data_IF_317082207414
#
_entry.id   IF_317082207414
#
_cell.length_a   1.000
_cell.length_b   1.000
_cell.length_c   1.000
_cell.angle_alpha   90.00
_cell.angle_beta   90.00
_cell.angle_gamma   90.00
#
_symmetry.space_group_name_H-M   'P 1'
#
loop_
_entity.id
_entity.type
_entity.pdbx_description
1 polymer ?
#
# COMPACT_ATOMS: atom_id res chain seq x y z
N UNK A 1 -2.43 -44.33 -22.67
CA UNK A 1 -2.53 -43.55 -21.07
C UNK A 1 -3.65 -43.38 -20.20
N UNK A 2 -4.58 -43.84 -19.43
CA UNK A 2 -6.38 -43.88 -19.06
C UNK A 2 -6.67 -42.87 -18.14
N UNK A 3 -8.02 -41.92 -18.51
CA UNK A 3 -7.82 -40.91 -17.95
C UNK A 3 -7.84 -40.74 -16.25
N UNK A 4 -7.96 -42.37 -15.64
CA UNK A 4 -7.63 -42.73 -14.05
C UNK A 4 -6.70 -42.22 -13.29
N UNK A 5 -5.34 -42.16 -14.52
CA UNK A 5 -4.34 -41.43 -13.71
C UNK A 5 -3.86 -40.13 -13.28
N UNK A 6 -5.01 -39.35 -14.30
CA UNK A 6 -4.77 -37.84 -14.55
C UNK A 6 -5.86 -37.44 -12.77
N UNK A 7 -6.88 -38.65 -12.33
CA UNK A 7 -7.74 -38.49 -11.49
C UNK A 7 -6.97 -37.86 -10.04
N UNK A 8 -6.56 -39.83 -9.91
CA UNK A 8 -5.61 -39.49 -8.47
C UNK A 8 -4.36 -38.77 -8.32
N UNK A 9 -3.96 -38.22 -9.68
CA UNK A 9 -2.67 -36.83 -9.29
C UNK A 9 -3.46 -35.48 -8.52
N UNK A 10 -4.96 -35.35 -9.13
CA UNK A 10 -5.82 -34.08 -8.49
C UNK A 10 -5.45 -33.97 -6.92
N UNK A 11 -5.58 -35.21 -6.40
CA UNK A 11 -6.52 -35.31 -4.63
C UNK A 11 -5.11 -35.22 -4.29
N UNK A 12 -3.80 -35.14 -4.54
CA UNK A 12 -2.72 -35.68 -3.71
C UNK A 12 -2.67 -34.19 -3.07
N UNK A 13 -2.48 -34.68 -1.99
CA UNK A 13 -1.53 -33.82 -0.71
C UNK A 13 -0.26 -33.32 -1.07
N UNK A 14 0.00 -31.64 -0.88
CA UNK A 14 1.74 -31.77 -1.21
C UNK A 14 1.77 -30.46 -0.06
N UNK A 15 3.38 -30.73 0.44
CA UNK A 15 3.86 -29.95 1.06
C UNK A 15 4.72 -28.79 0.57
N UNK A 16 4.67 -27.38 1.21
CA UNK A 16 4.91 -26.59 0.22
C UNK A 16 6.43 -25.74 1.63
N UNK A 17 7.36 -25.66 1.76
CA UNK A 17 8.08 -24.73 2.35
C UNK A 17 8.19 -23.25 1.68
N UNK A 18 7.70 -22.35 2.29
CA UNK A 18 7.61 -20.76 1.68
C UNK A 18 8.28 -20.32 2.19
N UNK A 19 9.84 -19.74 2.70
CA UNK A 19 10.58 -19.11 3.40
C UNK A 19 10.50 -19.42 4.87
N UNK A 20 10.81 -20.62 5.23
CA UNK A 20 10.58 -21.97 6.16
C UNK A 20 9.70 -22.18 7.32
N UNK A 21 8.38 -21.72 6.61
CA UNK A 21 6.90 -21.68 6.97
C UNK A 21 6.28 -22.82 5.92
N UNK A 22 6.05 -24.19 6.59
CA UNK A 22 5.22 -25.18 5.99
C UNK A 22 3.67 -24.93 6.06
N UNK A 23 3.16 -24.73 4.46
CA UNK A 23 2.28 -25.10 4.46
C UNK A 23 1.79 -26.90 3.86
N UNK A 24 0.47 -27.20 3.95
CA UNK A 24 -0.15 -28.15 2.72
C UNK A 24 -1.08 -27.76 2.29
N UNK A 25 -1.48 -28.35 0.97
CA UNK A 25 -2.57 -27.99 0.43
C UNK A 25 -2.64 -29.43 -0.58
N UNK A 26 -3.49 -28.92 -1.83
CA UNK A 26 -3.58 -30.43 -2.97
C UNK A 26 -2.96 -29.72 -3.84
N UNK A 27 -2.91 -30.76 -5.22
CA UNK A 27 -2.62 -30.25 -6.30
C UNK A 27 -3.55 -29.49 -6.81
N UNK A 28 -4.55 -30.10 -6.71
CA UNK A 28 -6.28 -29.72 -7.44
C UNK A 28 -6.09 -27.72 -6.93
N UNK A 29 -5.85 -27.38 -5.79
CA UNK A 29 -5.98 -26.41 -5.22
C UNK A 29 -4.75 -25.43 -6.19
N UNK A 30 -3.78 -25.77 -6.12
CA UNK A 30 -2.30 -24.88 -6.62
C UNK A 30 -2.48 -25.59 -8.54
N UNK A 31 -3.44 -26.09 -9.04
CA UNK A 31 -3.82 -26.21 -10.39
C UNK A 31 -4.69 -25.32 -11.26
N UNK A 32 -5.74 -24.76 -10.18
CA UNK A 32 -6.98 -24.45 -10.14
C UNK A 32 -7.03 -23.13 -10.88
N UNK A 33 -5.89 -22.19 -10.97
CA UNK A 33 -5.77 -20.84 -11.93
C UNK A 33 -4.57 -21.12 -12.53
N UNK A 34 -4.57 -20.37 -13.96
CA UNK A 34 -2.93 -20.37 -14.18
C UNK A 34 -2.45 -19.42 -13.33
N UNK A 35 -0.98 -19.93 -13.12
CA UNK A 35 -0.10 -19.41 -12.43
C UNK A 35 1.49 -20.54 -12.33
N UNK A 36 2.12 -19.57 -11.93
CA UNK A 36 3.47 -20.00 -11.86
C UNK A 36 3.18 -21.70 -11.26
N UNK A 37 2.64 -21.42 -9.89
CA UNK A 37 2.27 -22.83 -9.03
C UNK A 37 1.31 -24.07 -9.80
N UNK A 38 0.47 -23.62 -10.90
CA UNK A 38 0.02 -24.67 -11.63
C UNK A 38 1.48 -25.31 -12.73
N UNK A 39 2.34 -24.66 -13.15
CA UNK A 39 3.24 -24.61 -13.87
C UNK A 39 4.05 -25.88 -13.31
N UNK A 40 4.50 -25.42 -12.13
CA UNK A 40 5.06 -26.16 -11.60
C UNK A 40 5.06 -27.30 -10.74
N UNK A 41 3.78 -27.58 -10.31
CA UNK A 41 2.72 -28.73 -10.19
C UNK A 41 2.73 -29.74 -11.83
N UNK A 42 2.60 -29.20 -12.76
CA UNK A 42 1.63 -29.75 -14.17
C UNK A 42 3.02 -29.96 -15.03
N UNK A 43 4.03 -29.25 -15.08
CA UNK A 43 5.08 -29.76 -15.75
C UNK A 43 6.03 -30.53 -15.46
N UNK A 44 7.04 -30.92 -16.01
CA UNK A 44 8.56 -31.87 -15.60
C UNK A 44 9.33 -30.52 -14.59
N UNK A 45 9.27 -29.12 -15.03
CA UNK A 45 10.58 -28.58 -14.20
C UNK A 45 11.14 -29.16 -13.12
N UNK A 46 12.20 -29.10 -12.84
CA UNK A 46 12.60 -29.68 -11.64
C UNK A 46 12.55 -28.61 -10.41
N UNK A 47 11.69 -29.05 -9.19
CA UNK A 47 11.40 -28.24 -8.05
C UNK A 47 12.67 -28.80 -7.44
N UNK A 48 12.93 -28.07 -6.64
CA UNK A 48 13.84 -28.36 -5.11
C UNK A 48 12.89 -29.17 -4.39
N UNK A 49 13.19 -30.38 -4.02
CA UNK A 49 12.45 -30.95 -2.53
C UNK A 49 13.22 -31.84 -1.84
N UNK A 50 13.05 -31.24 -0.24
CA UNK A 50 13.49 -31.80 0.63
C UNK A 50 13.44 -33.25 0.69
N UNK A 51 14.59 -33.95 1.53
CA UNK A 51 14.30 -35.32 1.82
C UNK A 51 12.92 -35.91 2.16
N UNK A 52 11.91 -35.32 2.57
CA UNK A 52 10.45 -35.14 3.32
C UNK A 52 9.55 -35.00 1.93
N UNK A 53 10.14 -34.71 0.57
CA UNK A 53 8.98 -34.39 -0.25
C UNK A 53 8.33 -33.06 -0.48
N UNK A 54 8.82 -32.17 0.78
CA UNK A 54 8.71 -30.40 0.60
C UNK A 54 8.99 -29.58 -0.46
N UNK A 55 8.27 -29.10 -1.13
CA UNK A 55 8.55 -27.95 -2.11
C UNK A 55 8.99 -26.69 -1.94
N UNK A 56 10.95 -26.33 -1.78
CA UNK A 56 10.78 -25.02 -1.31
C UNK A 56 10.06 -23.75 -2.12
N UNK A 57 9.92 -22.85 -2.07
CA UNK A 57 9.98 -21.47 -2.75
C UNK A 57 10.34 -20.72 -1.42
N UNK A 58 11.70 -19.70 -2.23
CA UNK A 58 12.38 -18.69 -1.57
C UNK A 58 11.32 -17.88 -1.82
N UNK A 59 10.43 -17.72 -1.10
CA UNK A 59 9.70 -16.27 -0.64
C UNK A 59 9.43 -16.20 0.70
N UNK A 60 8.57 -14.65 0.84
CA UNK A 60 7.86 -14.49 2.26
C UNK A 60 6.52 -15.11 2.50
N UNK A 61 6.81 -15.77 3.86
CA UNK A 61 5.44 -16.84 4.05
C UNK A 61 4.28 -16.08 5.00
N UNK A 62 4.67 -14.60 4.94
CA UNK A 62 3.83 -13.48 5.35
C UNK A 62 2.15 -13.78 4.61
N UNK A 63 2.38 -13.42 3.61
CA UNK A 63 1.21 -13.57 2.59
C UNK A 63 1.24 -14.47 2.22
N UNK A 64 1.19 -15.62 1.90
CA UNK A 64 0.87 -17.10 1.05
C UNK A 64 -0.21 -17.69 1.44
N UNK A 65 -0.57 -17.01 2.82
CA UNK A 65 -1.55 -17.63 3.32
C UNK A 65 -2.71 -17.07 2.34
N UNK A 66 -3.08 -15.88 1.88
CA UNK A 66 -3.59 -15.52 1.57
C UNK A 66 -3.56 -15.73 -0.05
N UNK A 67 -2.30 -15.75 -0.72
CA UNK A 67 -2.48 -17.02 -2.06
C UNK A 67 -3.14 -17.90 -2.04
N UNK A 68 -2.57 -18.92 -1.17
CA UNK A 68 -3.61 -20.06 -1.09
C UNK A 68 -5.05 -20.03 -0.76
N UNK A 69 -5.84 -18.78 -0.05
CA UNK A 69 -6.98 -19.08 -0.09
C UNK A 69 -7.71 -18.49 -1.60
N UNK A 70 -7.13 -17.19 -2.00
CA UNK A 70 -7.35 -17.03 -3.28
C UNK A 70 -7.27 -17.98 -4.08
N UNK A 71 -6.49 -19.11 -4.81
CA UNK A 71 -6.63 -20.56 -4.93
C UNK A 71 -7.45 -21.56 -4.76
N UNK A 72 -8.10 -21.62 -4.01
CA UNK A 72 -9.30 -22.27 -3.22
C UNK A 72 -10.60 -22.02 -3.57
N UNK A 73 -10.71 -20.53 -3.40
CA UNK A 73 -12.26 -20.50 -2.89
C UNK A 73 -12.02 -18.87 -4.69
N UNK A 74 -11.06 -18.82 -5.07
CA UNK A 74 -11.09 -18.02 -6.34
C UNK A 74 -11.60 -16.72 -6.23
N UNK A 75 -11.79 -15.95 -4.92
CA UNK A 75 -12.09 -14.55 -4.09
C UNK A 75 -11.52 -14.59 -2.74
N UNK A 76 -11.08 -13.69 -2.76
CA UNK A 76 -10.56 -13.52 -1.55
C UNK A 76 -11.04 -11.88 -0.65
N UNK A 77 -11.21 -11.91 0.46
CA UNK A 77 -11.05 -10.02 1.32
C UNK A 77 -9.80 -9.83 1.20
N UNK A 78 -9.38 -8.76 0.43
CA UNK A 78 -7.78 -8.01 0.76
C UNK A 78 -7.88 -7.53 2.27
N UNK A 79 -6.76 -7.37 2.64
CA UNK A 79 -6.72 -6.34 3.77
C UNK A 79 -7.07 -5.33 3.74
N UNK A 80 -7.10 -4.75 4.94
CA UNK A 80 -7.72 -2.85 4.95
C UNK A 80 -6.59 -2.28 4.42
N UNK A 81 -5.53 -2.43 5.14
CA UNK A 81 -4.18 -1.93 4.75
C UNK A 81 -3.27 -1.60 3.16
N UNK A 82 -3.89 -0.81 2.32
CA UNK A 82 -3.34 -0.45 1.41
C UNK A 82 -1.33 -0.96 1.64
N UNK A 83 -1.06 -0.97 2.68
CA UNK A 83 0.56 -1.69 2.21
C UNK A 83 0.46 -2.90 2.44
N UNK A 84 -0.46 -3.53 3.07
CA UNK A 84 -0.50 -5.02 3.25
C UNK A 84 -0.92 -5.45 1.94
N UNK A 85 -2.47 -4.86 0.93
CA UNK A 85 -2.36 -5.18 -0.15
C UNK A 85 -1.39 -4.97 -1.09
N UNK A 86 -0.35 -3.97 -1.06
CA UNK A 86 1.03 -4.02 -1.74
C UNK A 86 1.91 -5.01 -1.80
N UNK A 87 2.01 -5.80 -0.62
CA UNK A 87 2.93 -6.73 -0.08
C UNK A 87 2.36 -8.55 -0.35
N UNK A 88 0.76 -8.07 -0.81
CA UNK A 88 0.23 -9.12 -0.81
C UNK A 88 0.11 -8.64 -2.88
N UNK A 89 -0.36 -7.67 -3.40
CA UNK A 89 -0.06 -7.73 -4.78
C UNK A 89 1.38 -7.86 -5.41
N UNK A 90 2.79 -8.10 -4.57
CA UNK A 90 4.12 -8.54 -5.23
C UNK A 90 4.36 -10.02 -4.74
N UNK A 91 3.80 -10.28 -4.31
CA UNK A 91 3.73 -12.13 -4.05
C UNK A 91 2.74 -12.59 -5.44
N UNK A 92 1.53 -12.18 -5.21
CA UNK A 92 0.37 -12.13 -6.76
C UNK A 92 1.45 -11.93 -8.11
N UNK A 93 2.11 -10.80 -8.25
CA UNK A 93 2.67 -10.90 -9.41
C UNK A 93 3.90 -12.03 -9.30
N UNK A 94 4.56 -12.26 -8.30
CA UNK A 94 5.63 -13.69 -8.13
C UNK A 94 4.86 -14.81 -8.91
N UNK A 95 3.98 -15.14 -8.35
CA UNK A 95 3.02 -16.58 -8.59
C UNK A 95 2.38 -16.28 -9.94
N UNK A 96 2.40 -15.10 -10.69
CA UNK A 96 1.75 -14.88 -11.85
C UNK A 96 0.22 -15.05 -11.63
N UNK A 97 -0.38 -14.28 -10.72
CA UNK A 97 -2.29 -14.62 -10.55
C UNK A 97 -2.77 -13.46 -10.81
N UNK A 98 -2.70 -13.36 -12.28
CA UNK A 98 -3.04 -12.09 -13.26
C UNK A 98 -4.70 -11.21 -12.60
N UNK A 99 -5.87 -12.57 -11.86
CA UNK A 99 -6.73 -11.81 -10.89
C UNK A 99 -6.59 -11.73 -9.65
N UNK A 100 -5.45 -11.81 -9.21
CA UNK A 100 -5.70 -11.53 -7.78
C UNK A 100 -4.45 -9.67 -8.26
N UNK A 101 -3.96 -9.92 -8.73
CA UNK A 101 -3.00 -8.57 -9.37
C UNK A 101 -4.59 -7.55 -9.70
N UNK A 102 -5.16 -7.82 -10.63
CA UNK A 102 -6.23 -7.06 -10.73
C UNK A 102 -7.13 -6.13 -9.27
N UNK A 103 -7.40 -7.55 -8.77
CA UNK A 103 -7.97 -7.22 -7.35
C UNK A 103 -7.26 -6.15 -6.50
N UNK A 104 -5.92 -6.47 -6.32
CA UNK A 104 -5.61 -5.92 -5.56
C UNK A 104 -5.14 -4.15 -6.27
N UNK A 105 -4.47 -4.10 -7.61
CA UNK A 105 -4.68 -2.80 -8.13
C UNK A 105 -6.10 -2.10 -8.42
N UNK A 106 -7.18 -2.77 -8.52
CA UNK A 106 -8.48 -1.89 -8.59
C UNK A 106 -8.70 -1.64 -6.97
N UNK A 107 -8.05 -1.91 -5.44
CA UNK A 107 -8.41 -1.81 -4.43
C UNK A 107 -7.70 -0.79 -4.10
N UNK A 108 -6.56 -0.69 -4.41
CA UNK A 108 -5.44 0.58 -4.24
C UNK A 108 -6.00 1.73 -4.85
N UNK A 109 -6.29 1.40 -6.23
CA UNK A 109 -7.38 2.39 -6.92
C UNK A 109 -8.22 2.85 -6.80
N UNK A 110 -9.53 2.29 -5.71
CA UNK A 110 -10.10 2.79 -5.06
C UNK A 110 -10.10 3.44 -4.26
N UNK A 111 -9.08 2.80 -3.16
CA UNK A 111 -8.45 3.88 -2.33
C UNK A 111 -7.63 5.36 -2.41
N UNK A 112 -7.75 5.71 -3.76
CA UNK A 112 -7.56 7.32 -4.20
C UNK A 112 -8.90 8.23 -3.30
N UNK A 113 -8.57 8.63 -2.41
CA UNK A 113 -9.01 9.98 -1.75
C UNK A 113 -9.02 11.35 -2.79
N UNK A 114 -10.38 11.70 -3.21
CA UNK A 114 -9.91 12.61 -4.34
C UNK A 114 -9.35 14.05 -3.60
N UNK A 115 -9.20 14.11 -2.42
CA UNK A 115 -8.76 15.28 -1.61
C UNK A 115 -7.26 15.05 -1.56
N UNK A 116 -6.30 13.96 -1.42
CA UNK A 116 -5.35 14.12 -0.96
C UNK A 116 -4.53 12.64 -2.16
N UNK A 117 -3.46 13.10 -2.17
CA UNK A 117 -2.80 11.59 -2.93
C UNK A 117 -1.53 10.76 -1.77
N UNK A 118 -2.10 9.43 -2.19
CA UNK A 118 -0.74 8.88 -1.04
C UNK A 118 0.47 8.67 -1.71
N UNK A 119 1.59 8.35 -1.40
CA UNK A 119 2.96 7.93 -1.85
C UNK A 119 3.81 7.41 -0.87
N UNK A 120 4.65 6.68 -1.49
CA UNK A 120 5.28 5.88 -0.52
C UNK A 120 6.71 6.16 -0.01
N UNK A 121 6.78 6.98 -1.00
CA UNK A 121 8.76 7.64 -0.77
C UNK A 121 8.52 9.41 -0.84
N UNK A 122 9.39 10.66 0.00
CA UNK A 122 9.83 11.94 -0.31
C UNK A 122 9.99 11.75 -1.96
N UNK A 123 10.48 10.98 -2.60
CA UNK A 123 11.18 10.95 -3.87
C UNK A 123 9.92 11.07 -5.12
N UNK A 124 8.61 10.52 -4.87
CA UNK A 124 7.22 10.35 -5.32
C UNK A 124 6.62 11.52 -5.41
N UNK A 125 6.58 11.65 -3.55
CA UNK A 125 6.16 13.39 -2.80
C UNK A 125 6.59 14.83 -3.77
N UNK A 126 7.89 14.77 -4.57
CA UNK A 126 8.25 15.26 -5.24
C UNK A 126 8.30 16.06 -6.49
N UNK A 127 7.16 15.31 -7.18
CA UNK A 127 6.33 15.20 -8.64
C UNK A 127 5.70 16.22 -7.88
N UNK A 128 4.83 15.83 -6.76
CA UNK A 128 3.18 16.96 -6.96
C UNK A 128 3.70 18.27 -6.18
N UNK A 129 4.85 18.31 -5.61
CA UNK A 129 5.39 19.59 -4.65
C UNK A 129 5.91 20.48 -5.42
N UNK A 130 6.83 20.24 -6.95
CA UNK A 130 7.40 20.59 -7.68
C UNK A 130 6.45 21.25 -8.90
N UNK A 131 5.47 20.26 -9.53
CA UNK A 131 5.11 20.13 -10.71
C UNK A 131 3.47 21.50 -10.31
N UNK A 132 3.55 22.02 -9.24
CA UNK A 132 2.15 23.01 -8.73
C UNK A 132 2.71 24.46 -8.88
N UNK A 133 1.95 25.20 -9.04
CA UNK A 133 1.67 27.01 -8.20
C UNK A 133 0.74 26.66 -7.14
N UNK A 134 0.17 25.86 -6.77
CA UNK A 134 -0.80 25.93 -5.33
C UNK A 134 0.29 25.49 -4.23
N UNK A 135 0.01 26.04 -2.86
CA UNK A 135 0.23 25.61 -2.15
C UNK A 135 0.48 24.23 -1.61
N UNK A 136 1.43 22.89 -1.22
CA UNK A 136 1.56 21.66 -0.79
C UNK A 136 1.39 21.65 0.55
N UNK A 137 0.43 20.36 1.00
CA UNK A 137 0.57 20.30 2.33
C UNK A 137 1.20 18.74 2.34
N UNK A 138 2.61 18.33 3.02
CA UNK A 138 2.72 16.50 3.41
C UNK A 138 2.68 16.42 4.48
N UNK A 139 2.12 15.26 4.83
CA UNK A 139 1.84 14.69 6.14
C UNK A 139 2.88 13.11 5.90
N UNK A 140 3.98 12.85 6.70
CA UNK A 140 4.46 11.68 6.91
C UNK A 140 4.42 10.75 7.71
N UNK A 141 3.82 9.74 8.06
CA UNK A 141 3.00 8.67 8.71
C UNK A 141 4.49 7.79 9.20
N UNK A 142 4.78 7.47 10.02
CA UNK A 142 5.44 6.13 10.30
C UNK A 142 4.59 4.82 9.83
N UNK A 143 5.10 4.15 9.13
CA UNK A 143 4.30 2.93 8.73
C UNK A 143 3.95 1.93 10.41
N UNK A 144 4.81 1.46 10.91
CA UNK A 144 4.73 0.77 12.07
C UNK A 144 3.89 0.99 13.51
N UNK A 145 3.91 2.44 13.34
CA UNK A 145 3.39 2.99 14.53
C UNK A 145 1.83 3.01 14.56
N UNK A 146 1.05 2.05 13.40
CA UNK A 146 -0.05 2.19 13.09
C UNK A 146 -0.73 0.73 14.01
N UNK A 147 0.13 0.26 14.48
CA UNK A 147 0.04 -1.07 15.22
C UNK A 147 0.14 -1.05 16.82
N UNK A 148 0.73 0.07 17.47
CA UNK A 148 0.71 0.64 18.59
C UNK A 148 -0.06 1.58 19.45
N UNK A 149 -1.29 2.01 18.73
CA UNK A 149 -1.89 2.63 19.06
C UNK A 149 -1.74 4.18 19.48
N UNK A 150 -0.63 4.47 19.23
CA UNK A 150 0.03 6.22 19.31
C UNK A 150 -1.24 7.00 19.12
N UNK A 151 -1.54 7.89 20.08
CA UNK A 151 -2.47 9.21 19.50
C UNK A 151 -1.79 10.16 19.14
N UNK A 152 -0.73 10.28 18.30
CA UNK A 152 0.05 11.37 17.30
C UNK A 152 -0.29 10.65 16.13
N UNK A 153 -0.30 9.65 15.57
CA UNK A 153 -0.78 8.93 14.65
C UNK A 153 -2.61 9.16 14.18
N UNK A 154 -3.53 8.79 14.98
CA UNK A 154 -4.43 8.90 14.62
C UNK A 154 -5.18 10.30 14.40
N UNK A 155 -4.68 10.96 15.25
CA UNK A 155 -4.33 12.91 15.58
C UNK A 155 -4.34 13.09 14.33
N UNK A 156 -3.09 13.44 13.79
CA UNK A 156 -2.60 13.53 12.61
C UNK A 156 -3.46 13.09 11.19
N UNK A 157 -3.27 11.94 11.09
CA UNK A 157 -4.46 11.31 10.09
C UNK A 157 -5.96 11.79 10.05
N UNK A 158 -6.32 11.88 11.00
CA UNK A 158 -7.76 12.26 11.16
C UNK A 158 -7.91 13.83 10.56
N UNK A 159 -6.93 14.98 11.22
CA UNK A 159 -6.90 16.11 10.85
C UNK A 159 -6.10 16.35 9.70
N UNK A 160 -5.48 15.69 8.93
CA UNK A 160 -5.32 15.81 7.62
C UNK A 160 -5.92 15.51 6.98
N UNK A 161 -6.99 14.08 6.50
CA UNK A 161 -8.19 14.24 6.24
C UNK A 161 -9.20 15.69 6.29
N UNK A 162 -9.35 15.93 7.49
CA UNK A 162 -10.02 16.85 7.15
C UNK A 162 -9.84 18.20 6.46
N UNK A 163 -8.76 18.63 6.84
CA UNK A 163 -7.86 19.62 6.20
C UNK A 163 -7.85 19.35 4.57
N UNK A 164 -7.74 18.23 4.22
CA UNK A 164 -8.09 17.76 2.76
C UNK A 164 -9.10 18.04 1.88
N UNK A 165 -10.31 17.75 2.60
CA UNK A 165 -11.83 17.39 2.59
C UNK A 165 -12.32 18.91 2.07
N UNK A 166 -11.58 19.34 3.19
CA UNK A 166 -12.40 21.24 3.02
C UNK A 166 -11.75 21.92 2.24
N UNK A 167 -10.31 21.77 2.28
CA UNK A 167 -9.00 22.79 1.11
C UNK A 167 -8.25 22.15 0.21
N UNK A 168 -9.19 20.97 -0.52
CA UNK A 168 -8.12 20.16 -2.29
C UNK A 168 -8.44 21.07 -3.03
N UNK A 169 -9.37 21.71 -2.76
CA UNK A 169 -9.69 23.02 -4.38
C UNK A 169 -8.56 23.81 -4.38
N UNK A 170 -7.75 24.18 -3.22
CA UNK A 170 -6.98 25.31 -3.58
C UNK A 170 -5.58 25.02 -3.09
N UNK A 171 -5.41 23.91 -2.20
CA UNK A 171 -4.42 22.99 -1.69
C UNK A 171 -3.83 21.88 -1.95
N UNK A 172 -2.93 21.64 -2.89
CA UNK A 172 -2.38 19.94 -2.44
C UNK A 172 -2.33 19.19 -1.63
N UNK A 173 -2.57 18.13 -1.09
CA UNK A 173 -2.29 17.05 -0.05
C UNK A 173 -1.82 16.25 -0.77
N UNK A 174 -0.93 15.53 0.11
CA UNK A 174 0.09 14.75 -0.09
C UNK A 174 0.45 13.93 1.13
N UNK A 175 -0.17 12.49 1.58
CA UNK A 175 0.37 11.29 2.50
C UNK A 175 1.23 10.80 1.85
N UNK A 176 2.17 10.54 3.14
CA UNK A 176 3.48 9.62 2.26
C UNK A 176 3.65 8.77 3.88
N UNK A 177 3.60 7.27 3.38
CA UNK A 177 3.53 5.74 3.82
C UNK A 177 4.58 4.97 3.92
N UNK A 178 5.31 5.50 4.39
CA UNK A 178 6.60 5.17 4.44
C UNK A 178 6.94 3.96 4.94
N UNK A 179 7.36 2.73 5.06
CA UNK A 179 7.25 1.38 5.78
C UNK A 179 8.93 1.79 6.60
N UNK A 180 9.64 2.40 6.23
CA UNK A 180 11.00 2.61 7.62
C UNK A 180 11.00 3.92 8.24
N UNK A 181 9.81 4.26 8.39
CA UNK A 181 10.22 5.65 8.91
C UNK A 181 9.84 5.88 10.74
N UNK A 182 10.85 5.61 11.24
CA UNK A 182 11.14 5.54 12.75
C UNK A 182 10.77 6.98 13.79
N UNK A 183 10.31 8.13 13.10
CA UNK A 183 10.32 9.31 13.60
C UNK A 183 8.78 9.59 13.86
N UNK A 184 8.62 10.71 14.78
CA UNK A 184 7.56 11.55 14.55
C UNK A 184 6.87 12.13 13.82
N UNK A 185 5.67 12.02 13.67
CA UNK A 185 4.80 11.87 12.41
C UNK A 185 5.10 13.73 12.66
N UNK A 186 5.58 13.96 10.90
CA UNK A 186 5.92 15.17 10.26
C UNK A 186 5.31 15.87 9.50
N UNK A 187 4.58 17.06 9.63
CA UNK A 187 3.84 17.63 9.24
C UNK A 187 5.07 18.63 7.93
N UNK A 188 4.52 19.24 6.76
CA UNK A 188 5.09 20.03 6.24
C UNK A 188 4.83 20.87 5.17
N UNK A 189 4.68 22.45 4.88
CA UNK A 189 4.13 23.11 4.39
C UNK A 189 4.91 23.73 3.30
N UNK A 190 4.72 23.49 2.04
CA UNK A 190 5.36 24.46 0.89
C UNK A 190 4.58 25.41 0.82
N UNK A 191 4.95 26.75 1.09
CA UNK A 191 4.18 28.07 0.46
C UNK A 191 4.93 28.48 -0.28
N UNK A 192 5.00 29.52 -0.83
CA UNK A 192 4.95 29.92 -2.59
C UNK A 192 6.78 30.53 -1.98
N UNK A 193 6.90 30.90 -0.55
CA UNK A 193 8.13 31.62 -0.79
C UNK A 193 9.17 30.99 -0.05
N UNK A 194 8.59 29.68 0.91
CA UNK A 194 9.45 29.51 2.26
C UNK A 194 8.95 27.80 2.27
N UNK A 195 9.28 27.04 3.47
CA UNK A 195 8.81 25.47 3.66
C UNK A 195 8.96 25.88 5.27
N UNK A 196 7.31 25.21 5.83
CA UNK A 196 7.71 25.51 7.03
C UNK A 196 7.37 23.70 7.34
N UNK A 197 8.06 23.27 8.38
CA UNK A 197 7.90 21.51 9.25
C UNK A 197 7.54 21.53 10.26
N UNK A 198 6.89 20.77 10.94
CA UNK A 198 6.73 20.62 12.69
C UNK A 198 6.64 19.34 12.75
N UNK A 199 7.29 18.71 13.60
CA UNK A 199 6.81 17.31 14.35
C UNK A 199 5.57 17.41 15.68
N UNK A 200 4.90 16.94 15.51
CA UNK A 200 3.17 16.34 16.06
C UNK A 200 3.67 15.26 16.91
N UNK A 201 3.51 15.12 17.97
CA UNK A 201 3.15 14.17 19.10
C UNK A 201 2.26 14.01 19.72
N UNK A 202 0.98 14.78 18.92
CA UNK A 202 -0.30 14.57 19.16
C UNK A 202 -1.46 15.49 19.39
N UNK A 203 -2.68 15.20 20.47
CA UNK A 203 -3.67 16.51 20.29
C UNK A 203 -3.29 17.73 20.88
N UNK A 204 -2.19 17.87 21.71
CA UNK A 204 -1.69 19.02 23.05
C UNK A 204 -0.96 20.03 21.67
N UNK A 205 -0.20 19.41 20.28
CA UNK A 205 0.11 20.14 19.32
C UNK A 205 -1.18 20.90 18.72
N UNK A 206 -1.91 20.65 18.85
CA UNK A 206 -3.34 21.15 17.77
C UNK A 206 -3.15 22.80 17.43
N UNK A 207 -3.42 23.47 18.21
CA UNK A 207 -2.95 24.61 18.27
C UNK A 207 -1.77 24.64 17.49
N UNK A 208 -0.43 24.77 17.59
CA UNK A 208 0.40 24.85 16.59
C UNK A 208 0.47 24.28 15.07
N UNK A 209 -0.64 23.31 14.80
CA UNK A 209 -1.38 22.65 13.80
C UNK A 209 -2.13 23.62 13.05
N UNK A 210 -2.52 24.11 13.50
CA UNK A 210 -4.14 25.38 13.16
C UNK A 210 -3.09 26.88 12.73
N UNK A 211 -2.15 27.24 13.57
CA UNK A 211 -1.63 27.98 12.89
C UNK A 211 -0.59 28.06 11.88
N UNK A 212 -0.06 26.90 11.64
CA UNK A 212 0.78 26.68 10.46
C UNK A 212 -0.55 26.75 9.03
N UNK A 213 -1.43 26.13 9.32
CA UNK A 213 -2.48 25.94 8.15
C UNK A 213 -3.10 27.23 7.90
N UNK A 214 -3.27 28.37 9.39
CA UNK A 214 -3.16 29.59 9.12
C UNK A 214 -2.33 30.02 8.01
N UNK A 215 -1.63 30.08 8.02
CA UNK A 215 -0.13 30.79 7.54
C UNK A 215 -0.35 30.28 6.27
N UNK A 216 -0.95 29.30 5.73
CA UNK A 216 -0.78 28.47 4.57
C UNK A 216 -1.79 28.84 4.09
N UNK A 217 -3.03 29.10 4.67
CA UNK A 217 -4.57 29.89 3.77
C UNK A 217 -4.03 31.33 3.91
N UNK A 218 -3.25 32.12 4.07
CA UNK A 218 -2.63 33.44 3.91
C UNK A 218 -2.05 33.45 2.67
N UNK A 219 -0.82 32.08 2.39
CA UNK A 219 -0.31 32.08 0.81
C UNK A 219 -1.71 32.02 -0.03
N UNK A 220 -2.20 30.94 0.10
CA UNK A 220 -3.09 30.84 -0.75
C UNK A 220 -4.27 31.67 -1.31
N UNK A 221 -4.83 33.13 -0.50
CA UNK A 221 -5.39 34.19 -0.79
C UNK A 221 -4.32 35.11 -1.27
N UNK A 222 -3.03 35.23 -1.25
CA UNK A 222 -2.25 35.83 -1.69
C UNK A 222 -2.23 35.18 -3.17
N UNK A 223 -2.13 33.98 -3.44
CA UNK A 223 -1.80 33.85 -5.21
C UNK A 223 -2.84 34.28 -5.78
N UNK A 224 -4.45 33.88 -5.09
CA UNK A 224 -5.58 34.45 -5.90
C UNK A 224 -5.45 35.53 -6.39
N UNK A 225 -4.92 36.74 -5.83
CA UNK A 225 -4.87 38.07 -6.14
C UNK A 225 -4.37 38.67 -6.78
N UNK A 226 -2.77 38.17 -7.43
CA UNK A 226 -1.81 38.11 -8.42
C UNK A 226 -2.44 37.60 -9.41
N UNK A 227 -2.94 36.28 -9.42
CA UNK A 227 -3.65 35.59 -10.18
C UNK A 227 -4.54 36.74 -11.03
N UNK A 228 -5.37 37.36 -10.41
CA UNK A 228 -6.61 37.86 -11.00
C UNK A 228 -5.90 39.31 -11.48
N UNK A 229 -5.08 39.59 -10.97
CA UNK A 229 -4.20 41.08 -11.39
C UNK A 229 -3.56 40.94 -12.22
N UNK A 230 -2.88 39.60 -12.96
CA UNK A 230 -2.19 39.10 -14.33
C UNK A 230 -2.88 38.55 -15.78
N UNK A 231 -4.52 38.96 -15.60
CA UNK A 231 -5.27 38.89 -16.23
C UNK A 231 -6.10 39.71 -16.92
N UNK A 232 -5.77 41.00 -16.35
CA UNK A 232 -6.75 42.22 -16.85
C UNK A 232 -4.95 42.97 -17.69
#
# INVERSE_FOLDING_TARGET
MTVAAAADHCSKIVKLDVGGKIFKTSISTLTKHDSMLKTMFLTRIPVVKDEDGCVFIDRDSQHFRLILNFLRDGEMALPDSDREVKEVLAEAKFFLLDPLIELCEERLETSFSPYYRVVSTVLEARKYIFATDKPVVVLRLPAHIATNGSQCYYFSESKFRSFAEQHYKSVIFVLITEPEFHEDCSWTFFLKTKKLTARIKGPMDDNLLEDLFRELLVDVAGRKRTDSQQSE
#
